data_IF_640858987435
#
_entry.id   IF_640858987435
#
_cell.length_a   1.000
_cell.length_b   1.000
_cell.length_c   1.000
_cell.angle_alpha   90.00
_cell.angle_beta   90.00
_cell.angle_gamma   90.00
#
_symmetry.space_group_name_H-M   'P 1'
#
loop_
_entity.id
_entity.type
_entity.pdbx_description
1 polymer ?
#
# COMPACT_ATOMS: atom_id res chain seq x y z
N UNK A 1 -22.47 -24.76 20.11
CA UNK A 1 -21.40 -24.43 19.71
C UNK A 1 -21.96 -23.57 18.38
N UNK A 2 -21.38 -22.05 17.65
CA UNK A 2 -21.44 -21.27 16.82
C UNK A 2 -21.50 -21.92 15.79
N UNK A 3 -21.65 -22.24 14.60
CA UNK A 3 -21.04 -22.49 13.56
C UNK A 3 -19.68 -21.26 13.23
N UNK A 4 -18.69 -21.88 13.14
CA UNK A 4 -17.36 -20.31 12.73
C UNK A 4 -17.59 -20.42 10.85
N UNK A 5 -18.50 -19.30 10.95
CA UNK A 5 -18.79 -18.77 9.69
C UNK A 5 -17.52 -18.76 8.75
N UNK A 6 -17.38 -19.49 7.43
CA UNK A 6 -16.19 -19.29 6.70
C UNK A 6 -16.06 -17.80 6.43
N UNK A 7 -14.25 -17.63 5.97
CA UNK A 7 -14.00 -16.49 5.11
C UNK A 7 -14.63 -16.44 4.00
N UNK A 8 -15.43 -16.63 3.11
CA UNK A 8 -15.69 -16.48 1.60
C UNK A 8 -16.89 -15.74 1.97
N UNK A 9 -18.01 -16.37 3.33
CA UNK A 9 -19.41 -16.00 3.63
C UNK A 9 -19.14 -14.65 3.99
N UNK A 10 -18.21 -14.78 4.87
CA UNK A 10 -17.99 -13.29 5.48
C UNK A 10 -17.23 -12.17 4.95
N UNK A 11 -15.93 -12.81 4.13
CA UNK A 11 -16.04 -11.54 2.69
C UNK A 11 -17.40 -11.59 1.97
N UNK A 12 -18.19 -12.14 1.39
CA UNK A 12 -19.10 -11.65 0.82
C UNK A 12 -20.40 -10.48 1.64
N UNK A 13 -20.39 -10.63 3.06
CA UNK A 13 -20.94 -9.52 3.73
C UNK A 13 -20.53 -8.58 3.96
N UNK A 14 -19.15 -8.62 3.75
CA UNK A 14 -18.24 -7.39 4.66
C UNK A 14 -18.40 -6.15 3.94
N UNK A 15 -18.55 -5.15 4.29
CA UNK A 15 -19.22 -3.44 3.59
C UNK A 15 -17.75 -2.93 4.10
N UNK A 16 -17.17 -2.27 2.99
CA UNK A 16 -16.12 -0.95 2.81
C UNK A 16 -16.64 0.32 2.09
N UNK A 17 -16.36 1.45 2.75
CA UNK A 17 -16.59 2.89 2.51
C UNK A 17 -15.28 3.00 0.99
N UNK A 18 -15.91 2.64 -0.40
CA UNK A 18 -16.01 2.95 -1.71
C UNK A 18 -16.88 2.84 -2.68
N UNK A 19 -16.37 3.31 -3.60
CA UNK A 19 -17.53 3.16 -5.05
C UNK A 19 -17.79 1.47 -5.54
N UNK A 20 -19.00 1.44 -5.54
CA UNK A 20 -19.33 -0.03 -5.94
C UNK A 20 -18.29 -1.22 -6.85
N UNK A 21 -18.50 -0.48 -7.87
CA UNK A 21 -17.50 -1.58 -8.57
C UNK A 21 -16.26 -1.63 -8.23
N UNK A 22 -15.42 -0.55 -7.38
CA UNK A 22 -14.18 -0.92 -6.91
C UNK A 22 -14.25 -1.67 -5.75
N UNK A 23 -15.33 -1.95 -4.86
CA UNK A 23 -15.86 -3.13 -4.33
C UNK A 23 -16.33 -3.93 -3.81
N UNK A 24 -16.42 -4.61 -5.56
CA UNK A 24 -17.30 -5.72 -5.92
C UNK A 24 -15.85 -6.12 -6.99
N UNK A 25 -15.03 -5.56 -7.41
CA UNK A 25 -14.02 -5.96 -7.88
C UNK A 25 -12.81 -6.30 -6.82
N UNK A 26 -12.48 -6.27 -5.94
CA UNK A 26 -11.68 -6.08 -4.47
C UNK A 26 -12.52 -7.65 -3.56
N UNK A 27 -13.74 -7.15 -3.62
CA UNK A 27 -14.49 -8.57 -3.11
C UNK A 27 -13.84 -9.89 -4.12
N UNK A 28 -14.48 -9.73 -5.09
CA UNK A 28 -13.87 -11.17 -6.79
C UNK A 28 -12.77 -11.34 -5.90
N UNK A 29 -11.69 -10.50 -6.14
CA UNK A 29 -10.17 -10.59 -5.87
C UNK A 29 -10.12 -11.32 -4.89
N UNK A 30 -10.81 -10.91 -3.68
CA UNK A 30 -10.45 -12.00 -2.19
C UNK A 30 -10.70 -13.38 -2.13
N UNK A 31 -12.03 -12.99 -3.23
CA UNK A 31 -12.93 -14.70 -3.21
C UNK A 31 -11.82 -15.79 -3.79
N UNK A 32 -11.58 -15.02 -5.41
CA UNK A 32 -10.52 -15.56 -5.84
C UNK A 32 -9.21 -15.90 -5.38
N UNK A 33 -8.51 -15.37 -4.67
CA UNK A 33 -7.76 -15.29 -3.90
C UNK A 33 -7.65 -16.77 -2.95
N UNK A 34 -8.53 -16.40 -1.82
CA UNK A 34 -8.84 -17.62 -1.11
C UNK A 34 -9.13 -19.10 -2.42
N UNK A 35 -10.26 -18.83 -3.06
CA UNK A 35 -10.20 -20.24 -3.87
C UNK A 35 -8.74 -21.08 -4.09
N UNK A 36 -8.03 -20.07 -5.04
CA UNK A 36 -7.15 -20.56 -5.26
C UNK A 36 -6.19 -20.65 -4.19
N UNK A 37 -5.88 -20.88 -3.24
CA UNK A 37 -5.16 -20.74 -2.39
C UNK A 37 -5.62 -21.89 -1.47
N UNK A 38 -6.72 -22.17 -1.15
CA UNK A 38 -7.63 -23.50 -0.35
C UNK A 38 -7.25 -25.01 -1.78
N UNK A 39 -7.70 -24.41 -3.04
CA UNK A 39 -6.74 -25.81 -4.45
C UNK A 39 -5.76 -26.15 -4.12
N UNK A 40 -4.40 -25.25 -3.72
CA UNK A 40 -3.11 -25.11 -3.50
C UNK A 40 -2.66 -26.23 -2.32
N UNK A 41 -4.00 -26.12 -1.35
CA UNK A 41 -3.97 -26.93 -0.07
C UNK A 41 -3.52 -26.23 0.94
N UNK A 42 -3.63 -24.90 0.81
CA UNK A 42 -3.47 -23.70 1.95
C UNK A 42 -4.69 -24.31 2.93
N UNK A 43 -4.44 -24.00 4.48
CA UNK A 43 -5.69 -24.71 5.53
C UNK A 43 -6.40 -23.23 5.43
N UNK A 44 -7.58 -23.09 6.14
CA UNK A 44 -8.34 -21.73 6.19
C UNK A 44 -7.46 -21.05 7.41
N UNK A 45 -6.43 -21.25 7.98
CA UNK A 45 -5.96 -20.81 8.91
C UNK A 45 -4.39 -19.75 8.32
N UNK A 46 -4.07 -20.60 7.34
CA UNK A 46 -3.14 -19.54 6.41
C UNK A 46 -3.55 -18.59 5.29
N UNK A 47 -4.80 -18.94 4.74
CA UNK A 47 -5.56 -18.46 4.57
C UNK A 47 -6.05 -16.47 4.78
N UNK A 48 -6.42 -16.72 6.11
CA UNK A 48 -6.87 -15.87 6.87
C UNK A 48 -5.26 -15.10 7.52
N UNK A 49 -4.23 -15.98 7.37
CA UNK A 49 -3.17 -15.22 7.70
C UNK A 49 -2.87 -14.05 6.77
N UNK A 50 -2.60 -14.53 5.10
CA UNK A 50 -2.91 -14.12 4.34
C UNK A 50 -3.58 -12.78 3.82
N UNK A 51 -4.81 -12.85 4.19
CA UNK A 51 -5.43 -11.93 4.09
C UNK A 51 -5.53 -10.77 5.22
N UNK A 52 -5.19 -11.52 5.86
CA UNK A 52 -4.98 -10.13 7.53
C UNK A 52 -3.55 -9.68 7.48
N UNK A 53 -2.80 -10.19 6.76
CA UNK A 53 -1.33 -9.40 6.66
C UNK A 53 -1.37 -8.36 5.77
N UNK A 54 -2.05 -8.45 4.73
CA UNK A 54 -2.44 -8.20 3.49
C UNK A 54 -1.69 -8.29 1.99
N UNK A 55 -1.04 -9.69 1.95
CA UNK A 55 -0.62 -10.00 1.15
C UNK A 55 -1.42 -10.55 0.20
N UNK A 56 -3.06 -10.82 0.42
CA UNK A 56 -4.06 -11.04 -0.69
C UNK A 56 -4.40 -9.52 -1.40
N UNK A 57 -4.48 -8.62 -0.66
CA UNK A 57 -4.83 -7.51 -1.36
C UNK A 57 -3.41 -6.88 -2.22
N UNK A 58 -2.04 -6.65 -1.65
CA UNK A 58 -1.16 -6.64 -2.04
C UNK A 58 -0.87 -7.78 -3.86
N UNK A 59 -1.25 -8.83 -3.52
CA UNK A 59 -1.89 -9.55 -5.18
C UNK A 59 -2.79 -8.84 -6.15
N UNK A 60 -3.54 -8.66 -5.66
CA UNK A 60 -5.04 -7.88 -6.21
C UNK A 60 -4.71 -6.91 -7.10
N UNK A 61 -3.74 -5.76 -6.00
CA UNK A 61 -3.06 -4.60 -6.70
C UNK A 61 -2.28 -5.07 -8.21
N UNK A 62 -1.21 -5.48 -7.09
CA UNK A 62 -0.03 -5.81 -8.33
C UNK A 62 -0.72 -6.68 -10.11
N UNK A 63 -1.90 -7.58 -9.90
CA UNK A 63 -2.21 -8.08 -10.89
C UNK A 63 -3.03 -7.18 -11.65
N UNK A 64 -3.71 -6.41 -11.10
CA UNK A 64 -4.04 -4.90 -11.70
C UNK A 64 -3.73 -3.91 -12.29
N UNK A 65 -2.35 -3.58 -11.65
CA UNK A 65 -1.45 -2.67 -12.29
C UNK A 65 -0.86 -3.66 -13.65
N UNK A 66 -0.42 -4.76 -13.46
CA UNK A 66 0.44 -5.86 -14.59
C UNK A 66 -0.63 -5.63 -16.03
N UNK A 67 -1.61 -5.36 -15.90
CA UNK A 67 -3.32 -4.96 -16.85
C UNK A 67 -2.68 -3.91 -17.52
N UNK A 68 -2.10 -2.74 -16.64
CA UNK A 68 -2.35 -1.45 -17.76
C UNK A 68 -1.20 -1.03 -18.31
N UNK A 69 -1.33 -0.17 -19.27
CA UNK A 69 -0.47 0.47 -20.04
C UNK A 69 0.62 1.73 -19.50
N UNK A 70 1.90 1.58 -19.97
CA UNK A 70 2.48 2.62 -19.35
C UNK A 70 3.19 3.76 -19.83
N UNK A 71 2.16 3.33 -21.40
CA UNK A 71 2.24 4.66 -22.38
C UNK A 71 2.18 6.01 -21.91
N UNK A 72 2.65 6.99 -22.07
CA UNK A 72 2.35 8.26 -22.20
C UNK A 72 2.84 8.69 -20.10
N UNK A 73 3.65 7.93 -19.93
CA UNK A 73 3.80 8.01 -18.26
C UNK A 73 5.15 8.61 -18.22
N UNK A 74 5.17 10.09 -17.91
CA UNK A 74 6.39 10.29 -17.80
C UNK A 74 7.74 10.47 -16.34
N UNK A 75 7.09 9.00 -15.79
CA UNK A 75 8.20 8.87 -14.47
C UNK A 75 9.21 7.64 -14.83
N UNK A 76 10.32 8.60 -14.83
CA UNK A 76 11.37 8.06 -15.20
C UNK A 76 12.66 7.45 -13.62
N UNK A 77 13.67 6.93 -14.10
CA UNK A 77 13.92 6.38 -12.96
C UNK A 77 14.82 7.61 -12.74
N UNK A 78 15.29 7.77 -10.84
CA UNK A 78 15.71 9.24 -10.50
C UNK A 78 14.58 10.30 -10.33
N UNK A 79 13.48 9.98 -11.38
CA UNK A 79 12.82 10.96 -11.00
C UNK A 79 11.92 10.73 -9.43
N UNK A 80 12.42 11.65 -8.69
CA UNK A 80 11.75 11.63 -6.67
C UNK A 80 11.23 12.49 -6.62
N UNK A 81 10.33 12.85 -7.22
CA UNK A 81 9.36 14.02 -6.31
C UNK A 81 8.29 13.80 -6.06
N UNK A 82 7.79 12.23 -5.96
CA UNK A 82 6.75 11.61 -5.69
C UNK A 82 7.37 10.80 -3.88
N UNK A 83 8.49 10.75 -4.23
CA UNK A 83 9.09 10.66 -2.77
C UNK A 83 9.60 11.62 -1.99
N UNK A 84 9.03 13.01 -2.49
CA UNK A 84 9.10 14.12 -1.37
C UNK A 84 7.69 13.97 -0.39
N UNK A 85 7.72 12.90 0.93
CA UNK A 85 6.71 12.93 1.57
C UNK A 85 6.40 14.21 2.13
N UNK A 86 5.52 14.89 1.49
CA UNK A 86 4.82 16.25 1.95
C UNK A 86 3.78 16.01 3.05
N UNK A 87 2.90 14.60 3.01
CA UNK A 87 2.76 14.25 4.29
C UNK A 87 3.34 13.36 5.64
N UNK A 88 2.90 13.56 6.65
CA UNK A 88 3.88 12.78 7.57
C UNK A 88 4.18 10.87 7.06
N UNK A 89 2.84 10.76 6.78
CA UNK A 89 2.77 9.02 6.51
C UNK A 89 3.43 8.67 5.23
N UNK A 90 3.80 9.47 4.51
CA UNK A 90 4.42 8.71 2.84
C UNK A 90 3.28 7.88 2.25
N UNK A 91 2.31 7.13 3.13
CA UNK A 91 1.06 6.24 2.15
C UNK A 91 0.12 5.15 3.27
N UNK A 92 -0.50 4.57 2.86
CA UNK A 92 -1.04 3.99 3.57
C UNK A 92 -0.19 2.49 2.82
N UNK A 93 0.15 1.05 3.84
CA UNK A 93 0.85 0.37 3.43
C UNK A 93 0.31 -1.10 4.35
N UNK A 94 0.40 -2.33 4.22
CA UNK A 94 -0.07 -3.73 4.62
C UNK A 94 1.12 -3.55 5.47
N UNK A 95 0.93 -5.02 6.36
CA UNK A 95 2.04 -5.76 6.97
C UNK A 95 2.58 -6.32 6.29
N UNK A 96 2.59 -7.63 5.30
CA UNK A 96 3.42 -8.13 4.17
C UNK A 96 4.23 -6.85 3.61
N UNK A 97 3.96 -5.66 3.09
CA UNK A 97 4.60 -4.60 2.60
C UNK A 97 5.26 -3.73 3.03
N UNK A 98 4.79 -3.61 4.54
CA UNK A 98 6.42 -3.07 5.87
C UNK A 98 7.36 -3.94 6.11
N UNK A 99 6.85 -5.74 5.86
CA UNK A 99 7.95 -6.30 6.31
C UNK A 99 8.82 -6.55 4.49
N UNK A 100 8.19 -6.45 3.92
CA UNK A 100 9.15 -6.63 2.37
C UNK A 100 10.13 -5.31 2.28
N UNK A 101 9.66 -4.17 2.38
CA UNK A 101 10.57 -2.82 3.00
C UNK A 101 11.71 -2.78 4.12
N UNK A 102 10.81 -3.21 5.24
CA UNK A 102 11.96 -3.20 6.07
C UNK A 102 13.58 -4.10 5.72
N UNK A 103 13.17 -5.53 5.35
CA UNK A 103 13.95 -6.47 4.86
C UNK A 103 14.59 -5.77 3.69
N UNK A 104 14.50 -5.25 3.16
CA UNK A 104 15.16 -4.24 2.03
C UNK A 104 15.92 -3.43 2.54
N UNK A 105 15.50 -2.98 3.25
CA UNK A 105 15.97 -1.49 3.64
C UNK A 105 17.35 -1.76 4.71
N UNK A 106 16.93 -2.70 5.53
CA UNK A 106 17.52 -2.96 7.13
C UNK A 106 19.15 -3.30 6.94
N UNK A 107 19.85 -3.85 5.27
CA UNK A 107 21.44 -3.60 5.22
C UNK A 107 21.85 -2.86 5.03
N UNK A 108 21.14 -1.62 4.62
CA UNK A 108 21.52 0.18 4.37
C UNK A 108 21.45 1.13 5.58
N UNK A 109 21.12 0.52 6.86
CA UNK A 109 21.27 1.19 8.17
C UNK A 109 22.55 1.64 8.10
N UNK A 110 22.71 2.85 8.50
CA UNK A 110 23.15 3.67 9.08
C UNK A 110 24.50 4.67 7.81
N UNK A 111 23.77 4.19 6.53
CA UNK A 111 24.23 4.93 5.50
C UNK A 111 23.01 5.93 5.42
N UNK A 112 24.23 7.40 4.47
CA UNK A 112 23.61 8.25 3.85
C UNK A 112 22.01 8.02 3.22
N UNK A 113 21.17 8.80 3.41
CA UNK A 113 19.84 8.06 3.08
C UNK A 113 19.22 9.57 2.35
N UNK A 114 17.70 8.97 1.45
CA UNK A 114 17.07 10.29 0.90
C UNK A 114 17.12 11.64 1.30
N UNK A 115 17.00 12.09 2.64
CA UNK A 115 16.84 12.92 3.35
C UNK A 115 18.16 13.87 3.72
N UNK A 116 19.65 13.26 3.32
CA UNK A 116 20.59 13.73 2.69
C UNK A 116 20.44 14.66 1.39
N UNK A 117 19.49 14.04 0.61
CA UNK A 117 18.80 14.55 -0.99
C UNK A 117 17.99 15.73 -0.53
N UNK A 118 16.83 15.72 0.01
CA UNK A 118 15.70 16.83 0.66
C UNK A 118 15.11 16.40 2.25
N UNK A 119 14.64 17.08 2.68
CA UNK A 119 14.36 16.97 4.53
C UNK A 119 13.19 16.25 4.50
N UNK A 120 12.24 16.21 3.88
CA UNK A 120 10.88 15.42 3.28
C UNK A 120 10.78 14.25 2.84
N UNK A 121 11.96 13.71 1.95
CA UNK A 121 12.47 12.60 1.22
C UNK A 121 11.95 11.29 1.77
N UNK A 122 11.83 10.46 0.98
CA UNK A 122 11.46 8.94 1.57
C UNK A 122 12.94 8.32 2.05
N UNK A 123 13.05 7.80 3.04
CA UNK A 123 14.61 7.20 3.53
C UNK A 123 15.02 6.29 2.60
N UNK A 124 14.35 5.53 1.53
CA UNK A 124 14.39 4.03 0.49
C UNK A 124 15.56 5.02 -0.51
N UNK A 125 15.47 6.09 -0.49
CA UNK A 125 16.32 6.76 -1.74
C UNK A 125 17.93 7.04 -1.44
N UNK A 126 18.57 6.41 -2.70
CA UNK A 126 20.13 6.80 -2.39
C UNK A 126 19.66 8.81 -2.72
N UNK A 127 20.57 9.24 -1.64
CA UNK A 127 20.61 10.97 -1.83
C UNK A 127 21.24 11.17 -3.41
N UNK A 128 22.24 10.67 -3.82
CA UNK A 128 23.47 11.02 -4.91
C UNK A 128 22.44 11.03 -6.29
N UNK A 129 21.83 9.89 -6.42
CA UNK A 129 21.36 9.04 -7.41
C UNK A 129 19.83 9.28 -7.57
N UNK A 130 19.05 9.58 -6.20
CA UNK A 130 17.32 9.61 -6.20
C UNK A 130 16.99 8.16 -6.52
N UNK A 131 17.80 7.16 -6.81
CA UNK A 131 16.62 5.96 -7.01
C UNK A 131 16.50 5.45 -5.97
N UNK A 132 15.37 4.33 -6.29
CA UNK A 132 14.93 3.95 -4.61
C UNK A 132 15.64 2.68 -4.91
N UNK A 133 16.32 2.41 -3.35
CA UNK A 133 16.96 1.50 -2.81
C UNK A 133 16.36 0.62 -2.75
N UNK A 134 14.97 0.22 -2.22
CA UNK A 134 14.00 -0.80 -2.54
C UNK A 134 13.04 -1.26 -3.55
N UNK A 135 13.65 -0.39 -4.49
CA UNK A 135 12.88 -0.44 -5.39
C UNK A 135 12.04 -1.98 -6.16
N UNK A 136 12.41 -3.19 -5.97
CA UNK A 136 11.46 -4.11 -6.17
C UNK A 136 10.27 -4.46 -5.09
N UNK A 137 10.50 -4.02 -3.86
CA UNK A 137 10.11 -4.34 -2.91
C UNK A 137 9.33 -2.81 -2.68
N UNK A 138 9.08 -1.92 -3.34
CA UNK A 138 8.01 -1.05 -3.35
C UNK A 138 6.45 -1.29 -3.21
N UNK A 139 5.84 -0.55 -2.36
CA UNK A 139 4.74 -0.79 -1.85
C UNK A 139 3.51 -0.19 -2.90
N UNK A 140 2.76 -0.97 -2.76
CA UNK A 140 1.32 -0.60 -3.65
C UNK A 140 1.18 1.17 -3.79
N UNK A 141 1.02 1.51 -2.96
CA UNK A 141 1.11 3.26 -3.38
C UNK A 141 2.22 3.74 -4.08
N UNK A 142 3.36 3.07 -3.71
CA UNK A 142 4.46 3.79 -4.43
C UNK A 142 4.69 3.30 -6.05
N UNK A 143 4.11 1.93 -6.59
CA UNK A 143 3.77 1.86 -7.84
C UNK A 143 2.90 2.52 -8.43
N UNK A 144 1.83 2.89 -7.68
CA UNK A 144 0.11 2.88 -7.98
C UNK A 144 0.22 4.73 -8.91
N UNK A 145 1.42 5.59 -8.04
CA UNK A 145 1.45 6.62 -8.05
C UNK A 145 2.51 7.34 -9.67
N UNK A 146 1.73 7.92 -10.37
CA UNK A 146 2.40 8.30 -11.93
C UNK A 146 1.41 9.38 -12.14
N UNK A 147 2.36 9.87 -13.16
CA UNK A 147 2.12 11.29 -13.71
C UNK A 147 2.97 10.84 -15.53
N UNK A 148 1.63 11.90 -16.18
CA UNK A 148 2.02 12.30 -17.02
C UNK A 148 2.94 13.52 -17.86
N UNK A 149 2.93 14.20 -16.41
CA UNK A 149 4.02 15.45 -16.35
C UNK A 149 4.74 15.54 -15.49
N UNK A 150 6.29 15.84 -15.34
CA UNK A 150 7.30 15.72 -14.30
C UNK A 150 7.37 17.46 -13.65
N UNK A 151 6.68 18.33 -14.61
CA UNK A 151 6.88 19.40 -13.61
C UNK A 151 5.53 20.07 -12.57
N UNK A 152 4.36 18.86 -13.03
CA UNK A 152 3.24 18.90 -12.52
C UNK A 152 3.94 18.13 -11.18
N UNK A 153 4.29 17.15 -10.82
CA UNK A 153 4.79 16.24 -10.17
C UNK A 153 6.21 17.34 -9.03
N UNK A 154 6.99 18.26 -9.83
CA UNK A 154 7.78 19.05 -9.12
C UNK A 154 6.81 19.93 -8.47
N UNK A 155 6.17 20.60 -9.13
CA UNK A 155 4.96 21.44 -8.15
C UNK A 155 4.41 20.78 -6.73
N UNK A 156 4.06 19.84 -7.30
CA UNK A 156 3.27 19.12 -5.94
C UNK A 156 4.33 18.67 -4.83
N UNK A 157 5.90 18.51 -5.58
CA UNK A 157 6.81 18.00 -4.24
C UNK A 157 6.82 19.70 -3.54
N UNK A 158 6.66 20.78 -4.38
CA UNK A 158 6.73 21.80 -3.55
C UNK A 158 5.85 22.61 -2.41
N UNK A 159 4.66 21.33 -2.41
CA UNK A 159 3.31 22.20 -2.00
C UNK A 159 2.48 22.61 -2.65
N UNK A 160 2.03 22.87 -4.22
CA UNK A 160 1.81 23.39 -4.76
C UNK A 160 0.74 22.99 -5.80
N UNK A 161 -0.30 23.08 -5.78
CA UNK A 161 -1.68 22.54 -6.38
C UNK A 161 -1.14 22.21 -7.55
N UNK A 162 -1.48 20.87 -8.45
CA UNK A 162 -0.74 21.08 -9.79
C UNK A 162 -2.00 19.44 -10.27
N UNK A 163 -2.77 19.57 -11.28
CA UNK A 163 -3.10 18.02 -12.13
C UNK A 163 -2.02 17.61 -12.49
N UNK A 164 -2.42 16.51 -12.78
CA UNK A 164 -1.43 15.26 -13.14
C UNK A 164 -1.19 14.17 -12.94
N UNK A 165 -0.52 14.00 -11.44
CA UNK A 165 -0.06 13.67 -10.88
C UNK A 165 -0.92 12.66 -9.71
N UNK A 166 -1.12 11.44 -9.66
CA UNK A 166 -2.24 10.59 -8.97
C UNK A 166 -2.07 9.14 -9.02
N UNK A 167 -2.84 8.64 -8.10
CA UNK A 167 -2.68 7.35 -8.49
C UNK A 167 -4.22 6.41 -9.26
N UNK A 168 -3.15 5.18 -9.58
CA UNK A 168 -4.12 4.21 -10.40
C UNK A 168 -4.81 3.46 -9.76
N UNK A 169 -6.12 3.36 -10.85
CA UNK A 169 -7.03 2.20 -10.61
C UNK A 169 -6.95 1.37 -9.60
N UNK A 170 -6.11 0.29 -10.27
CA UNK A 170 -5.51 -0.64 -9.12
C UNK A 170 -5.79 -0.45 -7.65
N UNK A 171 -4.66 1.12 -7.16
CA UNK A 171 -4.40 0.95 -5.52
C UNK A 171 -5.86 1.32 -5.15
N UNK A 172 -7.01 1.95 -5.83
CA UNK A 172 -8.06 2.21 -4.84
C UNK A 172 -8.87 0.35 -4.64
N UNK A 173 -8.68 -0.85 -5.68
CA UNK A 173 -9.22 -2.06 -5.74
C UNK A 173 -8.05 -2.55 -4.59
N UNK A 174 -6.74 -2.10 -4.14
CA UNK A 174 -5.80 -2.63 -3.31
C UNK A 174 -6.57 -2.14 -1.70
N UNK A 175 -6.54 -0.65 -1.79
CA UNK A 175 -7.47 -0.11 -0.34
C UNK A 175 -8.72 -0.82 0.06
N UNK A 176 -10.05 -0.94 -1.02
CA UNK A 176 -10.74 -1.51 -0.64
C UNK A 176 -10.68 -3.19 -0.37
N UNK A 177 -9.73 -3.66 -0.77
CA UNK A 177 -9.46 -4.96 -0.36
C UNK A 177 -8.84 -5.36 1.00
N UNK A 178 -8.17 -4.35 1.11
CA UNK A 178 -7.92 -3.94 2.96
C UNK A 178 -8.76 -3.76 3.99
N UNK A 179 -9.78 -2.72 3.50
CA UNK A 179 -11.14 -2.11 4.14
C UNK A 179 -12.32 -3.95 4.10
N UNK A 180 -12.12 -4.82 3.28
CA UNK A 180 -12.74 -5.77 3.53
C UNK A 180 -12.11 -6.78 4.26
N UNK A 181 -11.15 -7.20 4.07
CA UNK A 181 -10.48 -7.89 5.10
C UNK A 181 -10.95 -7.89 6.03
N UNK A 182 -10.59 -6.26 6.93
CA UNK A 182 -10.57 -5.93 7.81
C UNK A 182 -12.08 -5.91 8.71
N UNK A 183 -13.17 -5.62 7.98
CA UNK A 183 -14.38 -5.90 8.13
C UNK A 183 -14.86 -7.63 8.12
N UNK A 184 -14.31 -8.63 7.13
CA UNK A 184 -14.52 -10.05 7.38
C UNK A 184 -13.42 -10.32 8.98
N UNK A 185 -12.89 -10.04 8.99
CA UNK A 185 -11.60 -11.08 9.78
C UNK A 185 -12.02 -10.09 11.36
N UNK A 186 -12.92 -9.51 11.48
CA UNK A 186 -13.38 -8.52 12.44
C UNK A 186 -13.99 -9.87 14.04
N UNK A 187 -13.09 -9.42 15.16
CA UNK A 187 -13.45 -10.75 16.30
C UNK A 187 -12.04 -11.70 15.73
N UNK A 188 -11.52 -12.03 14.92
CA UNK A 188 -11.14 -12.97 14.72
C UNK A 188 -9.40 -12.96 14.50
N UNK A 189 -9.32 -12.11 13.91
CA UNK A 189 -7.66 -11.73 12.97
C UNK A 189 -7.80 -10.23 13.32
N UNK A 190 -6.54 -8.95 13.44
CA UNK A 190 -6.05 -8.12 13.37
C UNK A 190 -5.58 -7.62 12.15
N UNK A 191 -6.36 -7.10 11.27
CA UNK A 191 -5.79 -6.69 10.04
C UNK A 191 -5.25 -4.65 10.50
N UNK A 192 -4.07 -4.80 10.26
CA UNK A 192 -3.38 -3.39 10.90
C UNK A 192 -2.50 -2.62 9.02
N UNK A 193 -2.51 -1.78 9.14
CA UNK A 193 -1.74 -1.16 8.20
C UNK A 193 -0.72 0.16 8.98
N UNK A 194 -0.07 0.50 8.09
CA UNK A 194 1.35 1.05 8.72
C UNK A 194 1.81 2.21 7.61
N UNK A 195 2.67 3.11 8.22
CA UNK A 195 3.36 4.51 7.80
C UNK A 195 4.48 4.00 6.76
N UNK A 196 4.29 4.10 5.59
CA UNK A 196 5.38 3.99 4.47
C UNK A 196 6.99 4.82 5.10
N UNK A 197 6.51 6.05 5.24
CA UNK A 197 7.51 6.87 6.01
C UNK A 197 8.50 6.11 7.14
N UNK A 198 7.44 5.89 8.03
CA UNK A 198 7.50 5.38 9.46
C UNK A 198 8.55 4.22 9.39
N UNK A 199 8.10 2.89 8.31
CA UNK A 199 8.78 1.80 8.08
C UNK A 199 10.14 1.79 7.65
N UNK A 200 10.24 2.90 6.51
CA UNK A 200 11.46 2.98 5.72
C UNK A 200 12.41 3.77 6.76
N UNK A 201 12.31 4.89 7.51
CA UNK A 201 13.35 5.89 8.67
C UNK A 201 13.30 4.25 9.62
N UNK A 202 12.43 3.53 10.35
CA UNK A 202 13.12 2.24 11.16
C UNK A 202 14.15 1.61 10.48
N UNK A 203 13.71 1.33 9.45
CA UNK A 203 14.45 0.32 9.18
C UNK A 203 16.45 0.62 8.52
N UNK A 204 16.38 2.15 8.25
CA UNK A 204 17.79 2.88 7.78
C UNK A 204 18.22 3.00 8.96
N UNK A 205 17.39 3.01 9.86
CA UNK A 205 17.97 4.08 11.56
C UNK A 205 18.16 2.55 12.46
N UNK A 206 18.15 1.18 11.93
CA UNK A 206 18.57 -0.04 12.30
C UNK A 206 17.86 -0.37 13.61
N UNK A 207 16.32 -0.05 13.65
CA UNK A 207 15.64 -0.56 14.13
C UNK A 207 15.28 -1.94 13.91
N UNK A 208 14.68 -2.59 14.76
CA UNK A 208 14.68 -4.42 14.60
C UNK A 208 13.25 -4.32 13.74
N UNK A 209 12.56 -5.04 13.16
CA UNK A 209 11.20 -5.28 12.43
C UNK A 209 10.53 -5.36 13.53
N UNK A 210 10.34 -5.94 14.57
CA UNK A 210 9.21 -5.50 15.18
C UNK A 210 8.99 -4.21 15.93
N UNK A 211 10.25 -4.02 16.77
CA UNK A 211 9.92 -2.33 17.12
C UNK A 211 9.50 -1.35 16.15
N UNK A 212 9.97 -1.01 14.37
CA UNK A 212 9.32 -0.36 13.62
C UNK A 212 8.16 -0.79 13.08
N UNK A 213 7.89 -2.09 13.15
CA UNK A 213 6.29 -2.02 13.13
C UNK A 213 5.04 -2.25 14.26
N UNK A 214 5.91 -2.02 15.51
CA UNK A 214 5.21 -1.14 16.36
C UNK A 214 4.86 0.01 16.66
N UNK A 215 6.55 1.15 16.11
CA UNK A 215 6.18 2.51 16.49
C UNK A 215 5.31 3.17 14.64
N UNK A 216 5.15 2.33 13.53
CA UNK A 216 4.87 2.74 12.43
C UNK A 216 3.77 2.09 12.15
N UNK A 217 2.98 1.21 12.97
CA UNK A 217 1.49 1.26 13.10
C UNK A 217 0.22 2.44 13.26
N UNK A 218 -0.78 2.15 11.98
CA UNK A 218 -1.36 3.25 12.17
C UNK A 218 -2.98 3.02 13.08
N UNK A 219 -3.17 4.11 13.88
CA UNK A 219 -4.73 3.89 14.73
C UNK A 219 -5.82 3.43 13.94
N UNK A 220 -6.64 2.68 14.51
CA UNK A 220 -8.10 2.31 13.43
C UNK A 220 -8.30 3.31 12.42
N UNK A 221 -8.44 4.20 12.98
CA UNK A 221 -9.52 5.28 11.82
C UNK A 221 -8.30 6.04 10.74
N UNK A 222 -6.87 5.50 10.51
CA UNK A 222 -6.20 5.89 9.48
C UNK A 222 -6.88 5.26 8.27
N UNK A 223 -7.31 4.21 8.17
CA UNK A 223 -7.67 2.93 6.62
C UNK A 223 -9.02 3.89 6.50
N UNK A 224 -9.66 4.27 7.66
CA UNK A 224 -10.96 4.51 7.08
C UNK A 224 -11.35 6.09 6.57
N UNK A 225 -10.31 6.75 6.87
CA UNK A 225 -10.03 8.42 6.29
C UNK A 225 -9.52 7.81 4.99
N UNK A 226 -8.43 6.97 4.85
CA UNK A 226 -7.65 7.28 3.69
C UNK A 226 -8.54 6.27 2.41
N UNK A 227 -9.38 5.54 2.57
CA UNK A 227 -10.73 4.36 1.93
C UNK A 227 -12.10 5.91 2.14
N UNK A 228 -12.14 6.73 2.97
CA UNK A 228 -12.96 7.81 2.76
C UNK A 228 -12.24 8.67 1.77
N UNK A 229 -11.03 8.88 1.75
CA UNK A 229 -10.49 9.99 0.58
C UNK A 229 -10.56 9.02 -0.71
N UNK A 230 -9.88 7.63 -1.03
CA UNK A 230 -10.09 7.13 -2.10
C UNK A 230 -11.60 7.18 -2.76
N UNK A 231 -12.48 7.02 -2.00
CA UNK A 231 -13.62 6.80 -2.25
C UNK A 231 -14.10 8.39 -3.08
N UNK A 232 -13.65 9.53 -2.39
CA UNK A 232 -13.77 10.76 -3.43
C UNK A 232 -13.15 10.92 -4.31
N UNK A 233 -11.47 10.10 -4.68
CA UNK A 233 -10.97 10.77 -5.88
C UNK A 233 -11.39 9.85 -6.88
N UNK A 234 -12.09 9.06 -6.59
CA UNK A 234 -12.54 7.86 -7.70
C UNK A 234 -13.74 8.70 -8.29
N UNK A 235 -14.69 9.55 -7.33
CA UNK A 235 -15.84 9.75 -7.67
C UNK A 235 -16.05 11.19 -8.41
N UNK A 236 -15.26 11.85 -8.60
CA UNK A 236 -14.16 13.12 -9.35
C UNK A 236 -13.93 12.60 -10.74
N UNK A 237 -13.41 11.50 -10.97
CA UNK A 237 -12.72 11.14 -12.41
C UNK A 237 -13.84 10.16 -12.91
N UNK A 238 -14.86 9.55 -12.53
CA UNK A 238 -16.13 9.69 -13.03
C UNK A 238 -17.17 10.32 -13.77
#
# INVERSE_FOLDING_TARGET
>A
MSKSESLGLRLGKARVASVPDVADRARRGLLAFASAMAEKGHSPSEIATQVSDGSAAQGIGRVGLSALSTQGLACAEGCAFCCILNGEDGGTITQAEAVELHTALSPLSGQPDGRGWHPKACPALDPETRRCRAYAARPMICRSYVSGDVAACERVAKGEAAEGPGTLAPYHTYLAAIGLSRAALKGAKRVSTYSLAAVAAGAVEGQSLDRTLASARHKPGELDAELKRSKRDMSRAS
#
